data_IF_667006946345
#
_entry.id   IF_667006946345
#
_cell.length_a   1.000
_cell.length_b   1.000
_cell.length_c   1.000
_cell.angle_alpha   90.00
_cell.angle_beta   90.00
_cell.angle_gamma   90.00
#
_symmetry.space_group_name_H-M   'P 1'
#
loop_
_entity.id
_entity.type
_entity.pdbx_description
1 polymer ?
#
# COMPACT_ATOMS: atom_id res chain seq x y z
N UNK A 1 -28.09 32.71 -10.50
CA UNK A 1 -26.49 32.33 -10.48
C UNK A 1 -26.77 31.24 -11.30
N UNK A 2 -26.02 31.32 -12.63
CA UNK A 2 -25.70 30.20 -13.65
C UNK A 2 -25.33 28.98 -13.46
N UNK A 3 -25.85 27.76 -13.75
CA UNK A 3 -25.33 26.86 -12.68
C UNK A 3 -23.99 26.47 -13.26
N UNK A 4 -23.42 26.71 -13.95
CA UNK A 4 -22.24 26.50 -14.63
C UNK A 4 -20.81 27.61 -13.45
N UNK A 5 -21.45 28.47 -13.19
CA UNK A 5 -20.61 29.07 -12.13
C UNK A 5 -20.72 28.49 -10.75
N UNK A 6 -21.63 28.21 -10.39
CA UNK A 6 -22.03 27.34 -9.17
C UNK A 6 -21.35 26.15 -8.99
N UNK A 7 -20.95 25.38 -10.27
CA UNK A 7 -19.80 24.19 -10.21
C UNK A 7 -18.49 24.81 -10.21
N UNK A 8 -18.01 25.78 -11.15
CA UNK A 8 -16.82 26.07 -10.88
C UNK A 8 -16.30 26.55 -9.39
N UNK A 9 -17.44 26.86 -8.29
CA UNK A 9 -17.23 27.80 -7.42
C UNK A 9 -16.96 26.63 -6.50
N UNK A 10 -17.46 25.54 -6.32
CA UNK A 10 -17.30 24.21 -6.03
C UNK A 10 -16.32 23.54 -5.84
N UNK A 11 -15.84 23.48 -7.00
CA UNK A 11 -14.64 22.97 -7.54
C UNK A 11 -13.49 23.58 -7.06
N UNK A 12 -13.48 24.81 -6.79
CA UNK A 12 -12.16 25.83 -6.46
C UNK A 12 -12.13 25.28 -5.16
N UNK A 13 -13.45 25.80 -4.39
CA UNK A 13 -13.73 25.50 -2.70
C UNK A 13 -12.81 24.07 -2.28
N UNK A 14 -13.43 23.12 -3.04
CA UNK A 14 -12.52 21.58 -3.04
C UNK A 14 -11.20 21.44 -2.86
N UNK A 15 -10.70 21.79 -4.29
CA UNK A 15 -9.37 21.79 -4.48
C UNK A 15 -8.49 23.18 -3.73
N UNK A 16 -9.09 23.80 -3.04
CA UNK A 16 -8.44 24.63 -2.22
C UNK A 16 -8.62 23.77 -0.95
N UNK A 17 -9.79 23.29 -0.34
CA UNK A 17 -9.42 22.82 0.55
C UNK A 17 -8.43 21.19 1.19
N UNK A 18 -8.58 20.56 -0.28
CA UNK A 18 -7.99 19.74 -0.68
C UNK A 18 -5.97 19.82 -0.86
N UNK A 19 -6.01 20.91 -0.96
CA UNK A 19 -4.81 21.53 -1.75
C UNK A 19 -4.25 20.50 -2.86
N UNK A 20 -5.24 20.68 -3.99
CA UNK A 20 -4.97 19.96 -4.85
C UNK A 20 -5.51 20.53 -6.07
N UNK A 21 -3.89 20.75 -6.79
CA UNK A 21 -3.84 22.11 -7.95
C UNK A 21 -4.45 21.03 -9.59
N UNK A 22 -5.37 22.43 -10.18
CA UNK A 22 -4.78 21.47 -12.03
C UNK A 22 -3.55 20.86 -12.17
N UNK A 23 -3.72 20.09 -13.06
CA UNK A 23 -1.83 19.57 -13.56
C UNK A 23 -2.23 20.28 -15.30
N UNK A 24 -0.73 20.69 -16.04
CA UNK A 24 -1.09 21.17 -16.96
C UNK A 24 -1.18 20.19 -18.18
N UNK A 25 -1.16 18.82 -18.20
CA UNK A 25 -0.85 17.30 -18.88
C UNK A 25 -2.48 16.30 -18.79
N UNK A 26 -3.01 17.34 -17.36
CA UNK A 26 -4.27 16.36 -17.38
C UNK A 26 -5.49 16.94 -17.39
N UNK A 27 -6.23 15.69 -18.43
CA UNK A 27 -7.86 15.86 -18.72
C UNK A 27 -8.60 16.13 -17.54
N UNK A 28 -9.72 17.31 -17.86
CA UNK A 28 -10.52 17.72 -17.09
C UNK A 28 -11.21 16.86 -16.23
N UNK A 29 -11.40 15.54 -16.63
CA UNK A 29 -12.16 14.49 -16.22
C UNK A 29 -11.02 13.90 -15.22
N UNK A 30 -9.95 14.00 -15.56
CA UNK A 30 -8.61 13.21 -14.32
C UNK A 30 -8.58 14.14 -12.73
N UNK A 31 -8.44 15.18 -13.43
CA UNK A 31 -8.65 16.28 -12.36
C UNK A 31 -9.62 16.07 -11.26
N UNK A 32 -11.11 16.48 -12.46
CA UNK A 32 -12.29 16.39 -11.44
C UNK A 32 -12.32 15.12 -10.33
N UNK A 33 -11.60 13.46 -11.20
CA UNK A 33 -11.30 12.43 -10.12
C UNK A 33 -10.59 12.48 -9.70
N UNK A 34 -9.87 13.66 -9.60
CA UNK A 34 -8.88 13.43 -7.88
C UNK A 34 -9.36 14.29 -6.96
N UNK A 35 -10.41 15.30 -7.48
CA UNK A 35 -10.75 16.05 -6.39
C UNK A 35 -11.46 15.25 -5.65
N UNK A 36 -12.58 14.31 -6.20
CA UNK A 36 -13.49 13.30 -5.48
C UNK A 36 -13.21 12.50 -5.06
N UNK A 37 -12.34 11.71 -5.26
CA UNK A 37 -11.41 10.36 -5.00
C UNK A 37 -10.84 10.89 -3.63
N UNK A 38 -10.48 12.26 -3.70
CA UNK A 38 -9.81 12.35 -2.21
C UNK A 38 -10.83 13.06 -1.12
N UNK A 39 -11.60 13.48 -1.84
CA UNK A 39 -12.89 14.29 -0.72
C UNK A 39 -13.73 12.84 -0.21
N UNK A 40 -13.74 11.95 -1.15
CA UNK A 40 -14.82 10.46 -0.75
C UNK A 40 -13.83 10.14 0.54
N UNK A 41 -12.44 9.94 0.59
CA UNK A 41 -11.90 9.87 1.99
C UNK A 41 -12.31 10.28 2.87
N UNK A 42 -12.63 11.69 3.32
CA UNK A 42 -12.70 12.45 4.00
C UNK A 42 -13.95 12.57 4.75
N UNK A 43 -15.30 12.10 4.36
CA UNK A 43 -16.72 11.54 5.37
C UNK A 43 -16.02 10.16 5.57
N UNK A 44 -15.59 9.45 4.62
CA UNK A 44 -15.27 7.75 5.40
C UNK A 44 -14.46 8.34 6.85
N UNK A 45 -13.47 8.83 6.89
CA UNK A 45 -12.56 9.34 8.13
C UNK A 45 -13.74 9.65 8.87
N UNK A 46 -14.08 11.08 8.75
CA UNK A 46 -15.24 11.44 9.37
C UNK A 46 -16.26 11.24 10.42
N UNK A 47 -16.86 10.06 9.75
CA UNK A 47 -17.90 8.88 10.05
C UNK A 47 -17.42 8.00 11.24
N UNK A 48 -16.37 7.77 11.06
CA UNK A 48 -16.28 7.19 12.27
C UNK A 48 -16.19 7.55 13.15
N UNK A 49 -16.45 9.04 13.61
CA UNK A 49 -16.73 9.73 14.93
C UNK A 49 -17.59 9.83 15.28
N UNK A 50 -19.18 8.78 14.69
CA UNK A 50 -20.14 8.99 14.42
C UNK A 50 -20.61 8.29 15.18
N UNK A 51 -20.25 7.71 16.29
CA UNK A 51 -20.75 6.47 17.17
C UNK A 51 -21.86 6.98 17.88
N UNK A 52 -23.03 6.11 18.32
CA UNK A 52 -23.87 6.73 19.46
C UNK A 52 -23.52 6.48 20.24
N UNK A 53 -23.65 6.32 21.81
CA UNK A 53 -23.57 6.27 23.27
C UNK A 53 -23.77 5.20 23.43
N UNK A 54 -24.48 4.78 22.68
CA UNK A 54 -24.56 2.90 22.67
C UNK A 54 -23.92 2.12 21.95
N UNK A 55 -23.34 2.75 20.99
CA UNK A 55 -22.63 2.18 19.84
C UNK A 55 -20.65 2.44 20.48
N UNK A 56 -20.72 3.01 21.10
CA UNK A 56 -19.35 3.86 21.37
C UNK A 56 -18.07 2.77 21.55
N UNK A 57 -18.47 1.65 21.89
CA UNK A 57 -17.34 0.09 21.87
C UNK A 57 -17.14 -0.54 20.80
N UNK A 58 -18.37 -0.66 19.79
CA UNK A 58 -18.19 -1.08 18.72
C UNK A 58 -17.79 -0.82 17.51
N UNK A 59 -17.63 0.67 16.64
CA UNK A 59 -17.13 0.99 15.83
C UNK A 59 -18.50 1.20 14.73
N UNK A 60 -18.12 1.49 13.87
CA UNK A 60 -19.40 2.04 12.27
C UNK A 60 -18.99 0.46 11.50
N UNK A 61 -20.72 -0.12 10.97
CA UNK A 61 -20.06 -1.36 10.18
C UNK A 61 -20.05 -0.99 8.56
N UNK A 62 -19.50 -1.45 7.82
CA UNK A 62 -18.78 -1.70 6.77
C UNK A 62 -20.20 -1.25 5.56
N UNK A 63 -21.66 -1.63 5.94
CA UNK A 63 -22.94 -1.63 5.18
C UNK A 63 -22.83 0.20 5.35
N UNK A 64 -22.84 0.88 6.83
CA UNK A 64 -23.20 1.70 7.13
C UNK A 64 -22.44 2.63 6.07
N UNK A 65 -21.09 2.56 5.93
CA UNK A 65 -19.75 3.14 5.79
C UNK A 65 -20.07 3.33 3.86
N UNK A 66 -20.60 2.23 3.71
CA UNK A 66 -20.82 1.66 2.25
C UNK A 66 -21.99 2.66 1.87
N UNK A 67 -22.95 2.83 2.43
CA UNK A 67 -24.63 3.79 1.84
C UNK A 67 -23.97 5.30 2.14
N UNK A 68 -22.89 5.64 3.43
CA UNK A 68 -22.10 7.05 3.13
C UNK A 68 -21.98 7.82 2.03
N UNK A 69 -21.09 6.56 1.69
CA UNK A 69 -20.20 6.89 0.05
C UNK A 69 -21.24 6.69 -0.81
N UNK A 70 -22.06 5.56 -1.13
CA UNK A 70 -22.74 6.03 -2.14
C UNK A 70 -23.90 7.05 -2.26
N UNK A 71 -24.21 7.23 -0.72
CA UNK A 71 -25.03 9.03 -0.77
C UNK A 71 -24.49 10.42 -1.77
N UNK A 72 -22.63 10.08 -0.42
CA UNK A 72 -21.90 11.04 -1.14
C UNK A 72 -21.63 11.18 -2.63
N UNK A 73 -21.39 10.01 -3.47
CA UNK A 73 -21.14 9.93 -4.83
C UNK A 73 -22.72 10.67 -5.27
N UNK A 74 -23.72 10.60 -5.50
CA UNK A 74 -24.91 10.60 -6.03
C UNK A 74 -24.57 12.02 -5.85
N UNK A 75 -24.41 13.16 -4.60
CA UNK A 75 -24.48 14.28 -4.82
C UNK A 75 -23.12 14.82 -5.91
N UNK A 76 -22.33 13.99 -5.81
CA UNK A 76 -20.76 14.13 -6.64
C UNK A 76 -21.15 14.19 -8.25
N UNK A 77 -21.71 12.83 -8.73
CA UNK A 77 -22.74 12.84 -10.17
C UNK A 77 -23.41 14.26 -10.53
N UNK A 78 -24.21 14.66 -9.78
CA UNK A 78 -24.92 16.21 -9.74
C UNK A 78 -24.05 17.03 -10.05
N UNK A 79 -22.82 17.15 -9.78
CA UNK A 79 -21.90 18.56 -9.44
C UNK A 79 -21.06 18.26 -10.69
N UNK A 80 -20.86 16.78 -10.86
CA UNK A 80 -19.49 16.63 -11.84
C UNK A 80 -20.13 15.71 -13.17
N UNK A 81 -20.61 15.93 -14.19
CA UNK A 81 -21.45 15.22 -14.90
C UNK A 81 -20.92 15.03 -15.95
N UNK A 82 -19.31 14.83 -15.85
CA UNK A 82 -18.18 14.46 -16.47
C UNK A 82 -17.88 12.75 -15.80
N UNK A 83 -18.13 12.73 -14.76
CA UNK A 83 -18.13 11.62 -13.70
C UNK A 83 -19.39 10.43 -14.32
N UNK A 84 -20.44 10.79 -14.85
CA UNK A 84 -21.12 9.96 -15.05
C UNK A 84 -21.12 8.94 -16.17
N UNK A 85 -19.59 9.16 -17.03
CA UNK A 85 -18.81 8.32 -18.13
C UNK A 85 -18.72 7.16 -17.46
N UNK A 86 -18.68 5.76 -18.20
CA UNK A 86 -18.62 4.46 -17.63
C UNK A 86 -16.83 4.20 -17.47
N UNK A 87 -16.26 4.70 -17.06
CA UNK A 87 -14.40 4.95 -16.48
C UNK A 87 -14.53 5.72 -15.09
N UNK A 88 -15.29 6.38 -15.20
CA UNK A 88 -14.76 7.39 -13.38
C UNK A 88 -15.16 6.39 -12.27
N UNK A 89 -16.37 5.90 -12.27
CA UNK A 89 -16.36 4.85 -11.25
C UNK A 89 -16.85 3.25 -11.51
N UNK A 90 -15.13 2.36 -11.74
CA UNK A 90 -15.60 1.06 -11.36
C UNK A 90 -16.55 1.10 -10.07
N UNK A 91 -17.19 0.00 -9.91
CA UNK A 91 -18.36 -0.86 -9.12
C UNK A 91 -18.14 -0.22 -7.85
N UNK A 92 -19.11 1.13 -7.54
CA UNK A 92 -18.97 1.75 -5.97
C UNK A 92 -18.13 0.92 -4.70
N UNK A 93 -18.77 -0.53 -4.70
CA UNK A 93 -18.61 -1.08 -3.59
C UNK A 93 -17.49 -1.50 -3.59
N UNK A 94 -16.87 -2.18 -4.75
CA UNK A 94 -15.39 -2.43 -5.32
C UNK A 94 -14.35 -1.34 -4.80
N UNK A 95 -14.54 0.53 -5.15
CA UNK A 95 -14.05 1.04 -4.91
C UNK A 95 -13.86 1.65 -3.24
N UNK A 96 -15.29 1.48 -2.66
CA UNK A 96 -15.18 1.69 -1.08
C UNK A 96 -14.69 0.50 -0.45
N UNK A 97 -14.47 -1.11 -1.04
CA UNK A 97 -13.37 -2.06 -0.59
C UNK A 97 -12.18 -1.71 -0.68
N UNK A 98 -11.76 -1.13 -1.86
CA UNK A 98 -10.25 -0.98 -2.01
C UNK A 98 -10.03 0.38 -1.00
N UNK A 99 -10.53 1.05 -0.86
CA UNK A 99 -10.65 2.53 0.16
C UNK A 99 -10.49 1.85 1.80
N UNK A 100 -11.28 1.08 1.89
CA UNK A 100 -11.40 0.53 3.29
C UNK A 100 -10.58 -0.41 3.62
N UNK A 101 -9.41 -0.91 2.75
CA UNK A 101 -8.70 -1.82 2.56
C UNK A 101 -7.26 -1.34 2.83
N UNK A 102 -7.25 -0.18 2.19
CA UNK A 102 -5.65 0.60 2.34
C UNK A 102 -6.08 1.63 3.36
N UNK A 103 -7.00 2.04 3.83
CA UNK A 103 -7.03 2.44 5.22
C UNK A 103 -6.79 1.72 6.48
N UNK A 104 -7.44 0.17 6.36
CA UNK A 104 -7.06 -0.69 7.34
C UNK A 104 -5.35 -1.24 7.26
N UNK A 105 -4.73 -1.16 6.04
CA UNK A 105 -3.37 -1.73 5.83
C UNK A 105 -2.43 -0.65 6.02
N UNK A 106 -2.72 0.60 5.76
CA UNK A 106 -1.84 2.13 6.13
C UNK A 106 -1.99 2.75 7.63
N UNK A 107 -2.91 1.48 8.22
CA UNK A 107 -3.32 2.20 9.92
C UNK A 107 -4.24 3.31 9.69
N UNK A 108 -4.60 3.73 9.39
CA UNK A 108 -5.72 4.82 9.30
C UNK A 108 -7.34 4.38 10.06
N UNK A 109 -7.05 2.73 10.02
CA UNK A 109 -8.41 3.11 10.88
C UNK A 109 -7.66 1.65 11.61
N UNK A 110 -9.15 0.82 11.97
CA UNK A 110 -9.12 -0.17 13.05
C UNK A 110 -10.13 -0.65 12.93
N UNK A 111 -10.12 -2.16 12.66
CA UNK A 111 -11.10 -3.00 12.36
C UNK A 111 -10.91 -4.02 13.59
N UNK A 112 -12.64 -3.96 14.49
CA UNK A 112 -12.60 -5.40 15.36
C UNK A 112 -14.23 -5.64 15.24
N UNK A 113 -14.31 -6.88 15.18
CA UNK A 113 -15.42 -7.56 15.12
C UNK A 113 -16.26 -7.32 14.10
N UNK A 114 -15.79 -6.94 13.00
CA UNK A 114 -16.69 -6.74 11.38
C UNK A 114 -16.70 -5.07 11.52
N UNK A 115 -16.71 -4.41 12.58
CA UNK A 115 -16.46 -2.62 12.63
C UNK A 115 -15.67 -2.22 12.44
N UNK A 116 -15.65 -0.48 12.38
CA UNK A 116 -14.58 -0.19 11.81
C UNK A 116 -14.20 1.20 12.91
N UNK A 117 -13.48 1.63 12.99
CA UNK A 117 -13.33 3.05 14.71
C UNK A 117 -12.15 3.60 13.97
N UNK A 118 -11.92 4.84 14.57
CA UNK A 118 -10.69 5.78 14.34
C UNK A 118 -9.81 5.63 14.84
N UNK A 119 -8.61 6.05 14.75
CA UNK A 119 -7.10 5.87 15.29
C UNK A 119 -7.19 7.61 16.48
N UNK A 120 -6.11 6.65 17.09
CA UNK A 120 -5.45 8.71 17.70
C UNK A 120 -4.91 9.42 16.29
N UNK A 121 -5.05 10.77 16.89
CA UNK A 121 -3.77 11.66 15.86
C UNK A 121 -2.76 11.18 16.30
N UNK A 122 -1.90 10.87 14.92
CA UNK A 122 -0.42 10.82 15.00
C UNK A 122 0.23 11.23 13.75
N UNK A 123 1.65 11.32 13.66
CA UNK A 123 2.06 11.80 12.79
C UNK A 123 4.03 11.26 12.74
N UNK A 124 4.05 11.49 11.44
CA UNK A 124 5.75 11.36 11.08
C UNK A 124 6.11 11.85 9.80
N UNK A 125 7.55 12.32 10.02
CA UNK A 125 8.35 13.49 8.66
C UNK A 125 8.93 12.36 8.49
N UNK A 126 8.95 12.71 6.95
CA UNK A 126 10.06 12.33 5.87
C UNK A 126 9.86 13.35 4.60
N UNK A 127 11.30 13.50 4.29
CA UNK A 127 11.63 15.03 3.63
C UNK A 127 10.83 16.12 4.18
N UNK A 128 10.18 16.77 2.77
CA UNK A 128 9.55 18.32 3.85
C UNK A 128 7.85 17.95 3.32
N UNK A 129 7.37 16.58 3.83
CA UNK A 129 5.88 16.08 4.18
C UNK A 129 6.12 15.17 5.61
N UNK A 130 5.03 15.57 6.94
CA UNK A 130 4.73 14.90 7.71
C UNK A 130 3.52 14.41 7.54
N UNK A 131 3.37 13.14 6.99
CA UNK A 131 2.40 12.28 7.43
C UNK A 131 1.61 12.53 8.99
N UNK A 132 -0.05 12.33 8.53
CA UNK A 132 -0.95 12.50 9.33
C UNK A 132 -1.74 11.68 9.56
N UNK A 133 -2.24 10.75 9.88
CA UNK A 133 -3.80 9.90 10.54
C UNK A 133 -3.94 10.28 11.38
N UNK A 134 -5.19 9.83 12.03
CA UNK A 134 -6.50 10.30 12.91
C UNK A 134 -6.64 11.77 13.49
N UNK A 135 -6.41 12.60 12.01
CA UNK A 135 -6.71 13.93 12.06
C UNK A 135 -8.29 14.01 12.32
N UNK A 136 -8.86 15.17 13.19
CA UNK A 136 -10.11 15.93 13.40
C UNK A 136 -10.24 16.19 12.10
N UNK A 137 -11.89 16.39 12.24
CA UNK A 137 -12.46 17.01 10.96
C UNK A 137 -12.21 18.73 10.48
N UNK A 138 -12.03 19.05 11.82
CA UNK A 138 -11.38 20.66 12.52
C UNK A 138 -9.75 21.23 11.92
N UNK A 139 -8.74 19.16 11.58
CA UNK A 139 -7.80 20.10 11.10
C UNK A 139 -7.53 20.30 10.25
N UNK A 140 -6.12 21.42 9.75
CA UNK A 140 -6.05 21.67 7.94
C UNK A 140 -5.21 20.85 7.71
N UNK A 141 -5.17 19.84 7.06
CA UNK A 141 -4.47 18.64 5.91
C UNK A 141 -4.76 18.85 4.67
N UNK A 142 -3.39 18.74 3.87
CA UNK A 142 -3.01 18.65 2.62
C UNK A 142 -3.58 17.08 2.31
N UNK A 143 -3.76 17.12 1.25
CA UNK A 143 -4.48 15.39 0.09
C UNK A 143 -3.68 15.15 -0.59
N UNK A 144 -2.93 14.04 -0.38
CA UNK A 144 -3.22 13.01 -2.33
C UNK A 144 -3.02 11.93 -2.23
N UNK A 145 -3.74 11.30 -2.90
CA UNK A 145 -4.76 10.26 -3.22
C UNK A 145 -6.13 10.30 -1.97
N UNK A 146 -5.71 9.49 -1.23
CA UNK A 146 -6.60 9.24 0.16
C UNK A 146 -5.86 9.63 1.36
N UNK A 147 -4.75 9.50 1.40
CA UNK A 147 -3.49 10.11 2.32
C UNK A 147 -3.68 11.74 3.15
N UNK A 148 -3.34 11.56 4.28
CA UNK A 148 -3.34 13.26 4.95
C UNK A 148 -2.00 13.42 4.99
N UNK A 149 -1.91 14.69 4.94
CA UNK A 149 -0.28 15.59 5.17
C UNK A 149 -0.32 16.58 5.69
N UNK A 150 0.62 17.20 5.97
CA UNK A 150 1.13 18.85 6.34
C UNK A 150 2.53 18.79 5.52
N UNK A 151 2.67 19.94 5.14
CA UNK A 151 4.09 20.47 4.80
C UNK A 151 5.07 20.94 5.59
N UNK A 152 6.11 19.85 6.01
CA UNK A 152 6.59 20.06 6.77
C UNK A 152 7.57 21.66 6.97
N UNK A 153 7.34 21.83 8.22
CA UNK A 153 8.53 22.92 8.51
C UNK A 153 9.96 23.17 8.93
N UNK A 154 10.72 22.98 8.04
CA UNK A 154 12.31 23.22 8.61
C UNK A 154 12.39 23.13 10.05
N UNK A 155 11.66 23.39 10.95
CA UNK A 155 12.09 23.98 12.45
C UNK A 155 11.42 22.57 13.27
N UNK A 156 10.29 21.46 12.04
CA UNK A 156 9.78 20.78 12.94
C UNK A 156 10.24 19.33 13.22
N UNK A 157 11.44 18.93 11.76
CA UNK A 157 11.52 17.62 12.09
C UNK A 157 12.15 16.38 12.68
N UNK A 158 12.34 17.00 14.24
CA UNK A 158 12.94 16.82 14.98
C UNK A 158 12.01 16.41 16.07
N UNK A 159 10.50 16.66 16.19
CA UNK A 159 9.39 16.67 17.19
C UNK A 159 8.78 15.28 17.58
N UNK A 160 8.66 14.23 16.28
CA UNK A 160 7.63 13.05 16.44
C UNK A 160 8.79 11.92 16.92
N UNK A 161 7.82 11.31 18.10
CA UNK A 161 8.19 9.79 18.51
C UNK A 161 8.09 8.87 17.70
N UNK A 162 7.60 8.98 16.52
CA UNK A 162 7.26 7.84 15.51
C UNK A 162 7.60 8.08 14.43
N UNK A 163 8.73 6.45 13.96
CA UNK A 163 8.80 6.82 12.47
C UNK A 163 7.79 6.70 11.28
N UNK A 164 8.03 6.64 10.44
CA UNK A 164 6.73 6.67 9.55
C UNK A 164 6.64 5.09 8.91
N UNK A 165 7.98 4.27 9.17
CA UNK A 165 7.63 2.64 8.99
C UNK A 165 6.46 2.56 10.28
N UNK A 166 7.23 2.88 11.56
CA UNK A 166 5.87 2.62 12.69
C UNK A 166 4.76 2.94 12.77
N UNK A 167 4.12 3.93 12.14
CA UNK A 167 3.57 5.17 11.75
C UNK A 167 2.03 3.92 10.72
N UNK A 168 2.94 3.21 9.71
CA UNK A 168 2.13 2.80 8.76
C UNK A 168 2.44 1.29 8.66
N UNK A 169 3.01 0.95 10.24
CA UNK A 169 2.90 -0.70 10.11
C UNK A 169 4.04 -0.93 9.04
N UNK A 170 4.76 -0.49 8.27
CA UNK A 170 5.95 -1.04 6.89
C UNK A 170 7.06 -1.91 8.16
N UNK A 171 8.34 -2.38 7.59
CA UNK A 171 8.76 -2.82 8.12
C UNK A 171 9.96 -2.04 8.73
N UNK A 172 10.27 -2.11 9.76
CA UNK A 172 11.79 -1.37 10.62
C UNK A 172 13.00 -2.18 10.37
N UNK A 173 13.29 -2.84 9.13
CA UNK A 173 13.95 -3.36 9.12
C UNK A 173 14.64 -3.33 7.46
N UNK A 174 15.53 -3.37 6.93
CA UNK A 174 16.03 -3.79 5.64
C UNK A 174 16.05 -5.08 5.07
N UNK A 175 15.87 -4.95 3.61
CA UNK A 175 15.28 -6.48 2.61
C UNK A 175 16.82 -7.01 2.97
N UNK A 176 17.56 -6.36 3.28
CA UNK A 176 19.61 -6.64 3.48
C UNK A 176 19.46 -7.57 5.46
N UNK A 177 18.57 -6.81 6.37
CA UNK A 177 18.70 -7.46 7.72
C UNK A 177 18.29 -8.26 7.58
N UNK A 178 16.95 -8.67 6.74
CA UNK A 178 16.05 -9.88 6.99
C UNK A 178 16.80 -10.86 6.48
N UNK A 179 17.36 -10.72 5.25
CA UNK A 179 18.32 -11.85 4.84
C UNK A 179 19.60 -12.47 5.84
N UNK A 180 20.32 -11.23 6.44
CA UNK A 180 21.26 -11.47 7.01
C UNK A 180 20.74 -12.11 8.74
N UNK A 181 19.64 -11.78 8.65
CA UNK A 181 19.22 -12.77 10.37
C UNK A 181 18.79 -13.82 9.86
N UNK A 182 18.35 -14.59 8.31
CA UNK A 182 17.74 -15.90 8.70
C UNK A 182 19.36 -16.32 7.97
N UNK A 183 20.50 -16.07 7.19
CA UNK A 183 21.41 -16.67 7.13
C UNK A 183 22.14 -16.66 8.18
N UNK A 184 21.98 -16.34 9.40
CA UNK A 184 22.90 -16.57 10.89
C UNK A 184 22.17 -17.70 11.41
N UNK A 185 20.80 -18.45 11.14
CA UNK A 185 20.10 -19.85 11.42
C UNK A 185 21.10 -20.83 11.60
N UNK A 186 20.53 -21.38 12.27
CA UNK A 186 21.05 -22.90 12.07
C UNK A 186 20.20 -24.08 10.86
N UNK A 187 21.21 -24.61 9.86
CA UNK A 187 20.61 -25.15 8.88
C UNK A 187 20.89 -26.51 9.12
N UNK A 188 20.61 -27.02 10.52
CA UNK A 188 21.12 -28.64 10.87
C UNK A 188 19.96 -29.58 10.64
N UNK A 189 18.67 -28.86 10.59
CA UNK A 189 17.81 -29.52 10.62
C UNK A 189 17.26 -30.36 9.58
N UNK A 190 16.85 -31.97 9.66
CA UNK A 190 16.82 -32.69 8.75
C UNK A 190 15.36 -33.16 8.12
N UNK A 191 15.32 -32.31 7.00
CA UNK A 191 13.76 -32.44 5.87
C UNK A 191 13.56 -33.66 6.09
N UNK A 192 12.29 -34.71 6.57
CA UNK A 192 12.31 -35.83 6.28
C UNK A 192 11.84 -36.61 4.58
N UNK A 193 12.94 -37.24 4.31
CA UNK A 193 12.60 -37.39 2.97
C UNK A 193 11.21 -37.62 2.32
N UNK A 194 10.17 -38.27 2.93
CA UNK A 194 9.11 -38.46 2.63
C UNK A 194 8.18 -36.94 2.88
N UNK A 195 8.50 -35.70 3.48
CA UNK A 195 7.84 -34.70 3.16
C UNK A 195 8.66 -34.39 1.65
N UNK A 196 10.05 -34.44 1.35
CA UNK A 196 10.43 -33.85 0.10
C UNK A 196 10.06 -34.51 -0.87
N UNK A 197 9.32 -35.91 -0.89
CA UNK A 197 8.92 -36.57 -2.28
C UNK A 197 7.54 -35.81 -1.73
N UNK A 198 6.68 -35.18 -1.11
CA UNK A 198 5.35 -35.09 -0.88
C UNK A 198 5.11 -33.26 -1.36
N UNK A 199 5.32 -33.44 -3.08
CA UNK A 199 4.63 -31.90 -3.80
C UNK A 199 5.77 -30.75 -3.13
N UNK A 200 6.64 -31.01 -3.44
CA UNK A 200 7.62 -30.12 -3.01
C UNK A 200 7.69 -28.56 -4.15
N UNK A 201 7.78 -27.87 -3.56
CA UNK A 201 7.97 -26.17 -4.43
C UNK A 201 8.86 -25.57 -3.43
N UNK A 202 9.56 -24.96 -4.41
CA UNK A 202 10.32 -23.79 -4.34
C UNK A 202 9.98 -22.33 -4.66
N UNK A 203 10.46 -21.50 -3.81
CA UNK A 203 10.46 -20.05 -4.24
C UNK A 203 11.30 -19.52 -5.18
N UNK A 204 10.19 -19.11 -7.04
CA UNK A 204 11.00 -18.76 -7.78
C UNK A 204 12.11 -17.36 -7.29
N UNK A 205 13.11 -17.26 -7.33
CA UNK A 205 14.39 -16.36 -7.14
C UNK A 205 15.47 -16.33 -8.17
N UNK A 206 15.15 -17.02 -9.23
CA UNK A 206 16.11 -16.37 -10.28
C UNK A 206 15.52 -16.18 -11.31
N UNK A 207 15.82 -15.60 -12.56
CA UNK A 207 15.49 -15.53 -13.91
C UNK A 207 14.66 -16.74 -14.73
N UNK A 208 12.97 -16.50 -14.51
CA UNK A 208 12.67 -17.17 -15.24
C UNK A 208 11.64 -16.46 -16.18
N UNK A 209 11.36 -17.35 -17.62
CA UNK A 209 10.73 -16.95 -18.50
C UNK A 209 8.87 -16.70 -18.63
N UNK A 210 8.47 -17.30 -17.50
CA UNK A 210 7.68 -16.88 -16.69
C UNK A 210 7.11 -16.50 -15.81
N UNK A 211 6.07 -15.49 -14.74
CA UNK A 211 5.53 -14.95 -14.44
C UNK A 211 5.08 -15.81 -13.13
N UNK A 212 6.24 -17.48 -12.73
CA UNK A 212 5.78 -18.11 -11.81
C UNK A 212 6.55 -17.78 -10.57
N UNK A 213 5.90 -18.20 -9.14
CA UNK A 213 6.18 -17.77 -8.09
C UNK A 213 6.93 -19.01 -7.22
N UNK A 214 6.28 -20.20 -7.60
CA UNK A 214 7.03 -21.26 -7.28
C UNK A 214 6.69 -22.50 -8.29
N UNK A 215 8.33 -23.05 -7.65
CA UNK A 215 8.12 -24.12 -8.81
C UNK A 215 8.72 -25.31 -8.32
N UNK A 216 7.95 -26.69 -9.05
CA UNK A 216 8.90 -28.07 -8.68
C UNK A 216 10.27 -27.97 -9.25
N UNK A 217 10.52 -27.47 -9.94
CA UNK A 217 11.52 -27.98 -10.20
C UNK A 217 12.97 -26.99 -9.89
N UNK A 218 13.35 -27.03 -9.02
CA UNK A 218 14.68 -26.15 -8.55
C UNK A 218 15.83 -26.23 -8.81
N UNK A 219 15.43 -24.72 -9.78
CA UNK A 219 17.03 -24.22 -10.70
C UNK A 219 17.34 -23.18 -10.42
N UNK A 220 17.78 -23.10 -8.85
CA UNK A 220 18.74 -21.76 -8.19
C UNK A 220 20.31 -22.78 -8.11
N UNK A 221 21.55 -22.29 -8.43
CA UNK A 221 22.29 -22.61 -8.81
C UNK A 221 23.48 -21.91 -7.88
N UNK A 222 22.80 -21.00 -7.35
CA UNK A 222 24.00 -20.20 -6.26
C UNK A 222 24.34 -20.84 -4.94
N UNK A 223 24.87 -20.31 -4.33
CA UNK A 223 25.17 -21.07 -2.81
C UNK A 223 24.18 -20.24 -1.71
N UNK A 224 23.50 -19.35 -1.73
CA UNK A 224 22.22 -18.19 -1.33
C UNK A 224 21.54 -19.44 -0.84
N UNK A 225 20.59 -18.40 0.08
CA UNK A 225 19.80 -19.07 0.88
C UNK A 225 18.39 -19.24 -0.26
N UNK A 226 17.67 -20.25 -0.44
CA UNK A 226 16.54 -20.15 -0.83
C UNK A 226 15.17 -20.90 -0.11
N UNK A 227 13.93 -20.67 -0.59
CA UNK A 227 12.73 -21.05 0.38
C UNK A 227 12.45 -22.06 -0.46
N UNK A 228 11.72 -23.09 0.55
CA UNK A 228 10.95 -24.29 0.11
C UNK A 228 9.71 -24.88 0.74
N UNK A 229 8.66 -24.56 -0.01
CA UNK A 229 7.22 -25.24 0.86
C UNK A 229 7.34 -26.87 0.30
N UNK A 230 6.35 -27.38 1.79
CA UNK A 230 6.57 -28.80 1.62
C UNK A 230 5.34 -29.30 2.52
N UNK A 231 4.35 -30.21 1.44
CA UNK A 231 2.86 -30.44 1.99
C UNK A 231 2.02 -30.23 0.80
N UNK A 232 0.98 -30.95 0.76
CA UNK A 232 0.22 -31.22 0.06
C UNK A 232 -1.20 -30.47 -0.15
N UNK A 233 -1.38 -29.95 1.13
CA UNK A 233 -3.01 -28.86 1.43
C UNK A 233 -2.66 -27.47 1.07
N UNK A 234 -3.04 -26.66 0.42
CA UNK A 234 -3.13 -25.54 0.26
C UNK A 234 -3.47 -25.32 1.65
N UNK A 235 -2.39 -23.98 2.16
CA UNK A 235 -2.99 -23.23 3.91
C UNK A 235 -2.16 -23.94 4.78
N UNK A 236 -1.67 -25.41 4.84
CA UNK A 236 -0.67 -25.89 5.54
C UNK A 236 0.29 -26.77 5.34
N UNK A 237 0.87 -25.83 4.23
CA UNK A 237 2.17 -25.92 3.84
C UNK A 237 3.35 -25.98 4.89
N UNK A 238 4.57 -26.65 4.82
CA UNK A 238 5.57 -26.44 6.16
C UNK A 238 6.86 -25.46 5.07
N UNK A 239 7.11 -24.23 5.80
CA UNK A 239 8.46 -23.58 4.63
C UNK A 239 9.45 -23.66 5.45
N UNK A 240 10.79 -24.08 4.64
CA UNK A 240 11.61 -24.30 5.17
C UNK A 240 12.94 -23.19 4.20
N UNK A 241 13.54 -22.61 5.36
CA UNK A 241 14.79 -22.37 4.18
C UNK A 241 15.88 -23.01 4.02
N UNK A 242 17.00 -23.03 2.97
CA UNK A 242 17.80 -23.74 3.07
C UNK A 242 18.70 -23.06 2.19
N UNK A 243 19.78 -23.95 2.06
CA UNK A 243 21.80 -23.05 1.29
C UNK A 243 22.18 -23.49 -0.29
N UNK A 244 22.14 -22.86 -0.76
CA UNK A 244 22.45 -24.13 -2.51
C UNK A 244 21.35 -24.76 -2.84
N UNK A 245 22.22 -25.93 -3.37
CA UNK A 245 21.40 -26.99 -4.16
C UNK A 245 20.97 -28.41 -2.70
N UNK A 246 21.42 -27.89 -1.36
CA UNK A 246 20.92 -29.07 -0.23
C UNK A 246 19.74 -28.60 0.49
N UNK A 247 18.29 -29.08 -0.44
CA UNK A 247 17.58 -28.91 0.21
C UNK A 247 16.85 -30.29 1.41
N UNK A 248 17.73 -31.00 1.25
CA UNK A 248 17.70 -31.84 2.84
C UNK A 248 17.71 -31.33 4.09
N UNK A 249 18.45 -30.53 4.06
CA UNK A 249 18.67 -30.11 5.42
C UNK A 249 18.21 -28.35 5.30
N UNK A 250 17.68 -27.79 6.48
CA UNK A 250 17.00 -26.58 6.31
C UNK A 250 16.80 -26.15 8.08
N UNK A 251 16.10 -24.78 7.47
CA UNK A 251 15.35 -24.28 9.00
C UNK A 251 13.93 -23.86 8.70
N UNK A 252 13.17 -24.47 9.65
CA UNK A 252 11.90 -24.60 9.32
C UNK A 252 11.69 -22.76 10.02
N UNK A 253 10.62 -22.36 8.82
CA UNK A 253 10.26 -21.24 9.51
C UNK A 253 9.02 -21.53 10.42
N UNK A 254 8.65 -20.74 11.03
CA UNK A 254 7.30 -20.84 12.27
C UNK A 254 6.01 -20.14 11.74
N UNK A 255 4.92 -20.89 12.04
CA UNK A 255 3.80 -20.95 11.05
C UNK A 255 3.14 -18.98 11.73
N UNK A 256 3.62 -18.80 12.40
CA UNK A 256 3.83 -17.27 12.76
C UNK A 256 3.60 -16.06 12.34
N UNK A 257 4.68 -16.57 10.91
CA UNK A 257 5.05 -15.81 10.40
C UNK A 257 4.02 -15.38 8.70
N UNK A 258 2.69 -15.91 9.28
CA UNK A 258 1.40 -15.73 8.08
C UNK A 258 1.76 -16.15 6.80
N UNK A 259 2.84 -17.39 6.68
CA UNK A 259 3.63 -17.49 5.09
C UNK A 259 2.09 -17.47 3.72
N UNK A 260 1.45 -18.10 4.33
CA UNK A 260 0.13 -18.85 3.60
C UNK A 260 -0.69 -17.57 2.87
N UNK A 261 -1.60 -17.38 4.32
CA UNK A 261 -2.88 -16.71 4.35
C UNK A 261 -2.87 -14.95 3.22
N UNK A 262 -1.71 -14.34 3.93
CA UNK A 262 -1.18 -12.84 3.94
C UNK A 262 -0.33 -12.93 2.77
N UNK A 263 0.62 -13.77 2.27
CA UNK A 263 1.11 -14.16 0.63
C UNK A 263 2.44 -13.75 1.80
N UNK A 264 2.82 -13.85 3.08
CA UNK A 264 3.99 -13.64 4.37
C UNK A 264 5.33 -13.89 3.79
N UNK A 265 5.42 -14.35 2.99
CA UNK A 265 6.46 -14.88 2.57
C UNK A 265 7.75 -14.35 1.19
N UNK A 266 6.53 -12.81 0.38
CA UNK A 266 6.63 -12.08 0.06
C UNK A 266 8.22 -10.85 0.55
N UNK A 267 7.78 -10.35 1.55
CA UNK A 267 9.06 -10.12 2.08
C UNK A 267 10.19 -11.33 2.36
N UNK A 268 10.19 -12.51 2.46
CA UNK A 268 11.53 -13.06 2.25
C UNK A 268 12.00 -13.20 1.06
N UNK A 269 11.09 -13.49 0.17
CA UNK A 269 11.46 -13.54 -1.36
C UNK A 269 12.00 -11.91 -1.85
N UNK A 270 11.44 -11.12 -1.44
CA UNK A 270 12.27 -9.67 -1.26
C UNK A 270 13.49 -9.46 -0.92
N UNK A 271 13.84 -10.01 0.71
CA UNK A 271 15.10 -10.45 0.83
C UNK A 271 16.30 -11.05 0.43
N UNK A 272 15.52 -12.25 -0.66
CA UNK A 272 16.41 -13.36 -1.13
C UNK A 272 16.87 -12.77 -2.37
N UNK A 273 15.92 -11.96 -2.97
CA UNK A 273 16.43 -11.40 -4.64
C UNK A 273 17.10 -10.26 -4.28
N UNK A 274 16.73 -9.68 -3.27
CA UNK A 274 17.84 -8.28 -3.24
C UNK A 274 19.54 -9.01 -3.11
N UNK A 275 19.67 -9.88 -2.46
CA UNK A 275 20.86 -10.44 -1.55
C UNK A 275 21.53 -11.17 -2.91
N UNK A 276 20.74 -11.09 -3.76
CA UNK A 276 20.64 -11.59 -5.47
C UNK A 276 21.26 -10.33 -6.85
N UNK A 277 20.82 -9.05 -6.35
CA UNK A 277 21.54 -7.91 -6.67
C UNK A 277 20.07 -7.97 -7.98
N UNK A 278 18.72 -9.08 -7.55
CA UNK A 278 17.31 -8.45 -8.61
C UNK A 278 16.17 -8.31 -7.74
N UNK A 279 17.09 -6.89 -6.32
CA UNK A 279 15.71 -6.41 -6.41
C UNK A 279 14.41 -5.69 -6.91
N UNK A 280 13.55 -6.18 -6.98
CA UNK A 280 12.47 -5.53 -8.03
C UNK A 280 12.14 -4.04 -7.92
N UNK A 281 12.10 -3.00 -9.20
CA UNK A 281 11.91 -1.82 -8.79
C UNK A 281 10.71 -0.92 -9.23
N UNK A 282 10.13 0.05 -8.50
CA UNK A 282 9.27 0.96 -9.20
C UNK A 282 9.54 1.81 -10.10
N UNK A 283 9.16 1.44 -11.19
CA UNK A 283 9.12 2.50 -12.28
C UNK A 283 8.21 3.52 -12.42
N UNK A 284 8.76 4.69 -12.20
CA UNK A 284 8.45 6.23 -12.14
C UNK A 284 8.49 6.81 -13.51
N UNK A 285 7.26 8.28 -13.78
CA UNK A 285 7.96 9.04 -15.04
C UNK A 285 7.76 10.51 -14.06
N UNK A 286 8.94 11.26 -13.42
CA UNK A 286 9.46 12.36 -13.28
C UNK A 286 8.55 13.80 -13.84
N UNK A 287 7.34 14.16 -13.23
CA UNK A 287 7.03 15.52 -13.85
C UNK A 287 7.45 16.78 -12.89
N UNK A 288 6.95 17.88 -13.55
CA UNK A 288 7.41 19.40 -12.63
C UNK A 288 6.47 18.83 -10.92
N UNK A 289 5.17 18.80 -10.79
CA UNK A 289 4.89 19.34 -9.60
C UNK A 289 3.56 17.61 -9.55
N UNK A 290 3.83 16.82 -9.65
CA UNK A 290 3.74 15.30 -9.83
C UNK A 290 4.34 14.24 -10.42
N UNK A 291 4.10 13.13 -9.93
CA UNK A 291 5.02 11.91 -10.38
C UNK A 291 3.67 10.89 -11.27
N UNK A 292 3.85 9.43 -12.29
CA UNK A 292 3.51 8.83 -12.28
C UNK A 292 3.97 7.91 -12.25
N UNK A 293 3.58 7.00 -11.28
CA UNK A 293 4.29 5.41 -11.51
C UNK A 293 3.52 4.48 -12.14
N UNK A 294 4.28 4.28 -12.93
CA UNK A 294 3.86 3.34 -14.19
C UNK A 294 3.56 2.01 -14.18
N UNK A 295 4.74 1.39 -13.25
CA UNK A 295 4.63 -0.11 -12.89
C UNK A 295 5.53 -0.34 -11.52
N UNK A 296 4.43 -1.08 -10.51
CA UNK A 296 4.74 -1.48 -9.13
C UNK A 296 5.05 -2.65 -9.19
N UNK A 297 6.28 -3.57 -9.10
CA UNK A 297 6.11 -4.76 -8.77
C UNK A 297 5.67 -5.18 -7.91
N UNK A 298 4.81 -6.26 -7.62
CA UNK A 298 4.21 -6.86 -6.73
C UNK A 298 4.45 -5.92 -5.31
N UNK A 299 4.09 -6.00 -4.51
CA UNK A 299 4.40 -5.35 -2.93
C UNK A 299 4.07 -6.50 -2.00
N UNK A 300 4.46 -6.33 -0.96
CA UNK A 300 3.72 -6.72 0.68
C UNK A 300 2.57 -6.08 0.89
N UNK A 301 1.38 -6.01 1.27
CA UNK A 301 0.81 -5.62 0.96
C UNK A 301 0.41 -4.28 1.97
N UNK A 302 1.36 -4.50 2.89
CA UNK A 302 1.41 -2.79 3.64
C UNK A 302 1.84 -1.44 2.54
N UNK A 303 3.10 -2.06 1.88
CA UNK A 303 3.91 -1.26 1.61
C UNK A 303 2.78 -0.68 0.04
N UNK A 304 1.89 -2.07 -0.52
CA UNK A 304 1.54 -1.79 -1.83
C UNK A 304 0.41 -0.56 -1.57
N UNK A 305 -0.12 -0.71 -0.44
CA UNK A 305 -1.72 0.08 0.31
C UNK A 305 -0.87 1.70 0.52
N UNK A 306 0.26 1.60 1.14
CA UNK A 306 1.03 2.67 1.27
C UNK A 306 1.39 3.99 0.16
N UNK A 307 1.75 3.36 -0.90
CA UNK A 307 1.53 3.92 -2.23
C UNK A 307 0.24 4.22 -2.48
N UNK A 308 -0.75 3.02 -2.68
CA UNK A 308 -1.99 3.35 -2.95
C UNK A 308 -2.87 4.58 -2.37
N UNK A 309 -2.48 4.15 -1.18
CA UNK A 309 -3.20 5.67 0.04
C UNK A 309 -2.64 7.24 -0.89
N UNK A 310 -1.96 7.07 -0.64
CA UNK A 310 -1.12 8.78 -0.92
C UNK A 310 -1.25 9.14 -2.32
N UNK A 311 -1.52 7.86 -3.68
CA UNK A 311 -2.00 8.43 -4.78
C UNK A 311 -3.09 8.40 -5.22
N UNK A 312 -3.64 9.11 -6.50
CA UNK A 312 -5.13 8.76 -7.52
C UNK A 312 -4.76 7.75 -8.33
N UNK A 313 -5.30 6.69 -8.74
CA UNK A 313 -5.65 6.11 -9.63
C UNK A 313 -6.13 6.71 -11.44
N UNK A 314 -5.14 6.69 -12.22
CA UNK A 314 -5.32 7.48 -13.38
C UNK A 314 -6.39 6.91 -14.16
N UNK A 315 -7.11 7.39 -14.84
CA UNK A 315 -8.56 7.01 -15.10
C UNK A 315 -8.00 6.03 -16.58
N UNK A 316 -8.39 5.13 -16.64
CA UNK A 316 -8.01 3.74 -17.71
C UNK A 316 -6.99 3.16 -17.84
N UNK A 317 -5.88 3.36 -16.85
CA UNK A 317 -4.80 3.09 -16.53
C UNK A 317 -4.28 2.22 -15.05
N UNK A 318 -3.60 1.14 -15.13
CA UNK A 318 -2.84 0.46 -14.27
C UNK A 318 -2.00 1.53 -13.36
N UNK A 319 -1.55 2.49 -13.62
CA UNK A 319 -0.70 3.67 -13.10
C UNK A 319 -1.39 4.68 -12.26
N UNK A 320 -0.28 4.91 -11.34
CA UNK A 320 -0.87 5.88 -10.09
C UNK A 320 -0.19 7.21 -10.79
N UNK A 321 -1.11 8.13 -9.91
CA UNK A 321 -0.47 9.46 -9.84
C UNK A 321 -0.21 10.04 -8.50
N UNK A 322 0.65 10.85 -8.52
CA UNK A 322 1.04 10.76 -6.71
C UNK A 322 1.63 12.57 -6.79
N UNK A 323 1.46 13.27 -5.71
CA UNK A 323 1.90 14.39 -5.68
C UNK A 323 3.60 14.15 -5.76
N UNK A 324 4.47 15.41 -6.06
CA UNK A 324 5.51 14.83 -6.27
C UNK A 324 6.39 14.89 -4.96
N UNK A 325 6.04 16.24 -3.53
CA UNK A 325 6.44 15.70 -2.49
C UNK A 325 6.32 14.92 -1.46
N UNK A 326 5.15 14.25 -1.42
CA UNK A 326 4.69 13.06 -1.49
C UNK A 326 5.41 11.94 -1.69
N UNK A 327 5.84 12.01 -3.12
CA UNK A 327 6.22 10.57 -3.46
C UNK A 327 7.68 10.75 -2.82
N UNK A 328 8.66 12.13 -2.74
CA UNK A 328 10.04 11.91 -2.69
C UNK A 328 9.68 11.23 -1.31
N UNK A 329 8.99 11.83 -0.10
CA UNK A 329 8.66 11.28 0.98
C UNK A 329 9.30 9.67 1.12
N UNK A 330 8.17 9.34 0.27
CA UNK A 330 7.35 7.82 0.19
C UNK A 330 8.71 7.28 -0.38
N UNK A 331 9.23 7.75 -1.59
CA UNK A 331 10.37 7.00 -1.84
C UNK A 331 11.72 6.86 -0.83
N UNK A 332 11.94 7.54 -0.14
CA UNK A 332 12.79 7.76 0.64
C UNK A 332 12.75 6.24 1.82
N UNK A 333 11.37 6.60 2.23
CA UNK A 333 11.30 5.60 3.09
C UNK A 333 11.31 3.85 2.48
N UNK A 334 10.49 4.17 1.15
CA UNK A 334 10.40 2.87 0.33
C UNK A 334 12.58 1.75 0.06
N UNK A 335 13.05 3.09 -0.39
CA UNK A 335 15.26 2.93 -0.91
C UNK A 335 15.16 2.54 0.81
N UNK A 336 14.94 3.09 1.97
CA UNK A 336 15.47 2.67 3.01
C UNK A 336 15.33 1.13 3.42
N UNK A 337 14.05 0.77 3.09
CA UNK A 337 13.66 -0.88 3.14
C UNK A 337 14.40 -1.63 1.98
N UNK A 338 14.54 -0.96 1.22
CA UNK A 338 15.92 -1.61 0.38
C UNK A 338 15.05 -1.75 -1.40
N UNK A 339 14.09 -0.88 -1.65
CA UNK A 339 13.18 -1.07 -2.66
C UNK A 339 13.98 0.08 -3.75
N UNK A 340 14.29 -0.25 -4.90
CA UNK A 340 14.67 0.27 -6.32
C UNK A 340 13.78 1.19 -6.86
N UNK A 341 14.07 2.62 -6.89
CA UNK A 341 13.01 3.82 -7.33
C UNK A 341 13.68 4.32 -9.12
N UNK A 342 13.23 3.74 -10.07
CA UNK A 342 13.81 3.77 -10.90
C UNK A 342 12.34 4.88 -12.17
N UNK A 343 13.76 6.12 -12.37
CA UNK A 343 12.68 6.97 -12.96
C UNK A 343 13.27 6.40 -14.74
N UNK A 344 11.66 6.75 -15.58
CA UNK A 344 11.50 5.89 -16.93
C UNK A 344 11.50 7.21 -17.87
N UNK A 345 11.90 7.08 -19.31
CA UNK A 345 11.58 8.03 -20.21
C UNK A 345 9.69 7.64 -20.47
N UNK A 346 8.84 8.95 -20.79
CA UNK A 346 7.91 9.06 -20.92
C UNK A 346 7.63 7.99 -22.54
#
# INVERSE_FOLDING_TARGET
MNEVVIRRKIRSDISNRLKIEELEDESFEQYEFRLVYSFLGKPLLANLWNQSEEDSEEGISKASLTSILSDTMVGYRALFPTMSSEGFLLDENDLIDKMLNDYLETGFIKKKSGKFSPVPFEQATSEKVTFVRGASVKEKVNFSGLGTYCDANENDSSIFPKSAEQLFMLPEYTLKQLYDYFNKQNFSESIPKEMLLSNSEFLVTWPTKANKWWDHNFLGKDKKLNLMRVGSAKGKQLYYLFRGTNYAKGFQLSSKLNLTNEKGYYMIRLALLNERGMVPTIEYVDKDNYVEIKSIFELPKREAAFLRVYSWPILNSESLLMDKGVFNACRVILEKIGYIMKEVSQ
#
